data_IF_877828959893
#
_entry.id   IF_877828959893
#
_cell.length_a   1.000
_cell.length_b   1.000
_cell.length_c   1.000
_cell.angle_alpha   90.00
_cell.angle_beta   90.00
_cell.angle_gamma   90.00
#
_symmetry.space_group_name_H-M   'P 1'
#
loop_
_entity.id
_entity.type
_entity.pdbx_description
1 polymer ?
#
# COMPACT_ATOMS: atom_id res chain seq x y z
N UNK A 1 -8.63 14.30 -16.62
CA UNK A 1 -7.69 15.07 -15.95
C UNK A 1 -7.22 13.57 -14.61
N UNK A 2 -6.85 12.60 -15.22
CA UNK A 2 -6.81 11.48 -14.44
C UNK A 2 -5.90 11.60 -13.30
N UNK A 3 -6.56 11.15 -11.83
CA UNK A 3 -5.49 11.50 -10.46
C UNK A 3 -4.46 10.94 -10.48
N UNK A 4 -3.42 11.00 -9.66
CA UNK A 4 -2.03 10.21 -9.49
C UNK A 4 -2.44 8.91 -10.01
N UNK A 5 -1.32 8.48 -10.49
CA UNK A 5 -1.27 6.90 -11.11
C UNK A 5 -0.86 6.09 -9.88
N UNK A 6 -1.43 4.49 -10.12
CA UNK A 6 -1.46 3.75 -8.77
C UNK A 6 -0.08 3.27 -9.17
N UNK A 7 0.34 2.47 -7.95
CA UNK A 7 2.17 2.42 -8.24
C UNK A 7 1.74 0.90 -7.62
N UNK A 8 2.01 0.14 -8.34
CA UNK A 8 1.85 -1.36 -8.03
C UNK A 8 3.68 -1.74 -7.50
N UNK A 9 3.33 -2.87 -5.97
CA UNK A 9 4.68 -3.30 -5.68
C UNK A 9 6.00 -3.89 -6.64
N UNK A 10 6.37 -3.91 -6.95
CA UNK A 10 7.20 -4.85 -7.39
C UNK A 10 7.92 -5.90 -7.15
N UNK A 11 7.60 -6.85 -6.04
CA UNK A 11 7.40 -7.78 -5.60
C UNK A 11 5.68 -8.53 -6.28
N UNK A 12 4.86 -7.77 -6.24
CA UNK A 12 3.91 -8.77 -6.97
C UNK A 12 4.14 -9.39 -7.65
N UNK A 13 3.45 -10.58 -7.65
CA UNK A 13 3.49 -11.52 -8.44
C UNK A 13 2.26 -11.30 -9.45
N UNK A 14 2.10 -12.53 -10.53
CA UNK A 14 0.72 -12.97 -11.67
C UNK A 14 -0.10 -12.80 -11.21
N UNK A 15 0.00 -13.40 -9.23
CA UNK A 15 -1.30 -14.17 -8.64
C UNK A 15 -2.32 -13.10 -8.23
N UNK A 16 -2.79 -11.65 -8.47
CA UNK A 16 -3.43 -10.63 -8.48
C UNK A 16 -3.57 -10.47 -6.89
N UNK A 17 -2.81 -10.73 -5.88
CA UNK A 17 -3.02 -10.23 -4.22
C UNK A 17 -1.49 -8.88 -4.26
N UNK A 18 -1.76 -7.74 -4.70
CA UNK A 18 -0.60 -6.82 -5.27
C UNK A 18 -1.26 -5.85 -4.46
N UNK A 19 0.13 -5.23 -3.22
CA UNK A 19 -0.64 -4.07 -3.14
C UNK A 19 0.01 -2.86 -3.96
N UNK A 20 -0.84 -1.93 -4.35
CA UNK A 20 -0.53 -0.99 -4.78
C UNK A 20 -0.63 0.44 -3.97
N UNK A 21 0.10 1.71 -4.22
CA UNK A 21 0.13 3.00 -3.76
C UNK A 21 -0.44 4.13 -4.37
N UNK A 22 -1.17 5.20 -3.95
CA UNK A 22 -0.74 6.68 -4.61
C UNK A 22 -1.03 7.57 -3.57
N UNK A 23 0.19 8.62 -3.87
CA UNK A 23 -0.37 10.10 -3.13
C UNK A 23 -1.79 10.16 -3.69
N UNK A 24 -2.51 11.23 -3.08
CA UNK A 24 -3.55 11.58 -3.39
C UNK A 24 -3.97 13.02 -2.04
N UNK A 25 -4.25 13.82 -2.25
CA UNK A 25 -4.54 15.31 -1.38
C UNK A 25 -3.61 15.31 -0.34
N UNK A 26 -2.27 15.17 -0.30
CA UNK A 26 -1.42 15.23 0.23
C UNK A 26 -1.14 13.75 1.20
N UNK A 27 -2.17 12.92 1.19
CA UNK A 27 -2.43 11.47 2.15
C UNK A 27 -1.57 10.80 0.73
N UNK A 28 -1.36 9.27 1.71
CA UNK A 28 -1.09 8.02 0.93
C UNK A 28 -2.99 7.01 0.97
N UNK A 29 -2.88 7.03 -0.13
CA UNK A 29 -3.83 5.64 -0.36
C UNK A 29 -3.16 4.40 -0.74
N UNK A 30 -3.08 3.15 -0.10
CA UNK A 30 -3.46 2.09 -0.16
C UNK A 30 -4.79 1.44 -1.31
N UNK A 31 -4.34 0.43 -1.57
CA UNK A 31 -5.12 -0.99 -1.81
C UNK A 31 -4.74 -2.26 -2.41
N UNK A 32 -5.67 -3.30 -2.75
CA UNK A 32 -5.59 -4.36 -2.97
C UNK A 32 -5.84 -4.64 -4.48
N UNK A 33 -5.31 -4.90 -5.36
CA UNK A 33 -5.27 -5.10 -6.93
C UNK A 33 -6.79 -5.94 -7.11
N UNK A 34 -6.71 -6.73 -6.25
CA UNK A 34 -8.29 -7.65 -6.54
C UNK A 34 -9.45 -7.32 -5.72
N UNK A 35 -8.91 -6.28 -4.48
CA UNK A 35 -10.22 -5.50 -3.78
C UNK A 35 -9.94 -3.51 -4.15
N UNK A 36 -10.19 -3.39 -5.66
CA UNK A 36 -9.80 -2.13 -5.92
C UNK A 36 -10.75 -1.03 -5.69
N UNK A 37 -11.69 -1.14 -4.86
CA UNK A 37 -12.92 -0.36 -4.38
C UNK A 37 -12.53 0.08 -2.42
N UNK A 38 -11.89 -0.84 -2.30
CA UNK A 38 -11.00 -0.70 -0.62
C UNK A 38 -10.26 -0.15 -0.61
N UNK A 39 -9.85 1.23 -0.40
CA UNK A 39 -9.00 2.18 -0.33
C UNK A 39 -8.81 2.60 1.38
N UNK A 40 -7.68 2.40 1.87
CA UNK A 40 -7.02 2.68 3.22
C UNK A 40 -6.11 4.04 2.98
N UNK A 41 -6.88 4.94 3.37
CA UNK A 41 -6.82 6.16 3.31
C UNK A 41 -5.24 6.65 4.91
N UNK A 42 -4.10 7.01 5.02
CA UNK A 42 -3.12 7.30 5.84
C UNK A 42 -2.07 8.60 5.66
N UNK A 43 -1.58 8.96 6.70
CA UNK A 43 -1.01 9.88 6.40
C UNK A 43 0.96 9.37 5.94
N UNK A 44 1.41 10.50 4.90
CA UNK A 44 2.68 9.92 4.52
C UNK A 44 3.69 9.36 5.88
N UNK A 45 3.70 10.32 7.32
CA UNK A 45 4.78 9.91 8.42
C UNK A 45 3.96 8.55 9.01
N UNK A 46 2.65 7.95 8.78
CA UNK A 46 2.47 6.67 9.43
C UNK A 46 2.32 5.75 8.39
N UNK A 47 2.41 5.74 7.08
CA UNK A 47 2.85 5.11 6.08
C UNK A 47 4.57 4.70 5.80
N UNK A 48 5.20 5.93 6.45
CA UNK A 48 6.50 5.50 6.56
C UNK A 48 6.81 4.53 7.48
N UNK A 49 6.09 4.65 8.61
CA UNK A 49 6.40 4.08 10.12
C UNK A 49 6.02 2.22 10.04
N UNK A 50 4.63 2.51 9.14
CA UNK A 50 4.35 1.10 8.75
C UNK A 50 5.63 0.39 7.75
N UNK A 51 5.68 0.77 6.87
CA UNK A 51 7.34 0.49 6.26
C UNK A 51 8.36 -0.06 6.77
N UNK A 52 8.66 0.77 7.88
CA UNK A 52 10.00 0.69 8.76
C UNK A 52 9.90 -0.41 9.84
N UNK A 53 8.14 -0.89 10.14
CA UNK A 53 7.93 -1.94 10.94
C UNK A 53 7.89 -3.43 10.32
N UNK A 54 7.54 -3.35 9.19
CA UNK A 54 7.33 -4.26 7.94
C UNK A 54 8.60 -5.03 7.77
N UNK A 55 9.49 -3.74 7.52
CA UNK A 55 11.08 -3.78 7.48
C UNK A 55 11.83 -4.53 8.33
N UNK A 56 11.63 -4.12 9.25
CA UNK A 56 12.00 -5.05 11.21
C UNK A 56 11.60 -6.07 11.43
N UNK A 57 10.50 -7.06 10.77
CA UNK A 57 9.96 -7.62 10.82
C UNK A 57 8.75 -7.71 12.41
N UNK A 58 8.75 -6.74 12.53
CA UNK A 58 8.10 -6.17 13.75
C UNK A 58 6.28 -6.67 13.64
N UNK A 59 5.90 -6.72 12.39
CA UNK A 59 4.73 -7.32 11.96
C UNK A 59 4.05 -8.78 11.53
N UNK A 60 5.39 -9.45 11.52
CA UNK A 60 5.75 -10.84 10.88
C UNK A 60 4.85 -11.54 11.77
N UNK A 61 3.91 -11.56 12.96
CA UNK A 61 3.28 -12.28 13.54
C UNK A 61 1.35 -12.25 12.82
N UNK A 62 1.40 -11.12 12.16
CA UNK A 62 0.00 -10.85 10.65
C UNK A 62 0.18 -11.68 9.31
N UNK A 63 1.79 -11.98 9.44
CA UNK A 63 1.45 -12.96 7.92
C UNK A 63 1.01 -14.00 7.84
N UNK A 64 0.72 -15.10 9.34
CA UNK A 64 0.03 -16.28 9.35
C UNK A 64 -2.03 -16.54 9.48
#
# INVERSE_FOLDING_TARGET
MDGPAWQKSSYSSANNACVEVRTADGLIELRESDDADTILRTTPANFAKLVQAIKAGELDHHAN
#
